data_IF_346110046089
#
_entry.id   IF_346110046089
#
_cell.length_a   1.000
_cell.length_b   1.000
_cell.length_c   1.000
_cell.angle_alpha   90.00
_cell.angle_beta   90.00
_cell.angle_gamma   90.00
#
_symmetry.space_group_name_H-M   'P 1'
#
loop_
_entity.id
_entity.type
_entity.pdbx_description
1 polymer ?
#
# COMPACT_ATOMS: atom_id res chain seq x y z
N UNK A 1 17.15 0.64 -15.92
CA UNK A 1 16.23 2.14 -14.92
C UNK A 1 17.49 2.51 -14.86
N UNK A 2 16.84 4.04 -15.12
CA UNK A 2 17.79 5.15 -14.61
C UNK A 2 17.76 5.50 -13.24
N UNK A 3 18.60 6.67 -13.08
CA UNK A 3 18.62 6.79 -11.38
C UNK A 3 17.38 7.77 -10.86
N UNK A 4 16.86 8.60 -12.09
CA UNK A 4 15.64 9.24 -11.69
C UNK A 4 14.24 8.19 -11.64
N UNK A 5 14.10 7.40 -12.99
CA UNK A 5 13.26 6.61 -12.36
C UNK A 5 13.68 5.45 -11.45
N UNK A 6 15.00 5.17 -10.77
CA UNK A 6 15.15 4.21 -9.45
C UNK A 6 14.48 5.32 -8.50
N UNK A 7 14.85 6.48 -8.14
CA UNK A 7 14.27 7.19 -7.40
C UNK A 7 12.60 7.68 -7.66
N UNK A 8 11.86 7.82 -8.54
CA UNK A 8 10.51 7.65 -8.49
C UNK A 8 10.44 6.34 -8.30
N UNK A 9 10.77 4.75 -7.98
CA UNK A 9 10.18 3.76 -7.97
C UNK A 9 10.18 3.44 -6.27
N UNK A 10 11.16 4.22 -5.82
CA UNK A 10 11.53 4.54 -4.38
C UNK A 10 9.96 5.32 -3.76
N UNK A 11 9.85 6.28 -4.36
CA UNK A 11 8.89 7.36 -3.96
C UNK A 11 7.61 7.26 -3.81
N UNK A 12 7.35 6.04 -5.30
CA UNK A 12 5.85 5.43 -5.86
C UNK A 12 5.71 4.12 -4.66
N UNK A 13 7.09 3.37 -4.38
CA UNK A 13 6.67 2.40 -3.04
C UNK A 13 6.30 3.08 -1.72
N UNK A 14 7.19 4.06 -1.28
CA UNK A 14 6.18 5.16 0.03
C UNK A 14 4.83 5.36 -0.09
N UNK A 15 4.71 6.10 -1.24
CA UNK A 15 3.36 6.57 -1.43
C UNK A 15 2.27 5.19 -1.83
N UNK A 16 2.32 4.24 -2.18
CA UNK A 16 1.94 2.71 -1.95
C UNK A 16 1.47 2.12 -0.88
N UNK A 17 2.57 2.12 0.30
CA UNK A 17 2.73 1.81 1.28
C UNK A 17 1.81 2.71 2.11
N UNK A 18 1.56 4.32 1.86
CA UNK A 18 0.80 5.25 2.65
C UNK A 18 -0.89 4.81 2.35
N UNK A 19 -1.04 4.56 1.06
CA UNK A 19 -2.08 4.36 0.11
C UNK A 19 -2.90 3.14 0.85
N UNK A 20 -2.07 2.17 0.71
CA UNK A 20 -2.43 0.32 1.41
C UNK A 20 -3.03 0.88 2.95
N UNK A 21 -2.09 1.62 3.93
CA UNK A 21 -2.37 1.12 5.33
C UNK A 21 -3.65 2.47 5.49
N UNK A 22 -3.74 3.58 4.84
CA UNK A 22 -5.03 4.17 4.79
C UNK A 22 -6.14 3.45 4.45
N UNK A 23 -5.97 2.83 3.37
CA UNK A 23 -7.08 1.72 2.86
C UNK A 23 -7.73 0.40 3.44
N UNK A 24 -6.32 0.47 4.60
CA UNK A 24 -6.65 -0.88 5.64
C UNK A 24 -7.35 -0.54 6.91
N UNK A 25 -7.17 1.09 7.16
CA UNK A 25 -7.39 1.51 8.06
C UNK A 25 -9.34 1.88 8.05
N UNK A 26 -9.50 2.13 6.84
CA UNK A 26 -10.74 2.64 6.33
C UNK A 26 -11.89 0.83 6.40
N UNK A 27 -10.89 0.18 5.81
CA UNK A 27 -11.67 -1.01 6.01
C UNK A 27 -11.95 -1.50 7.97
N UNK A 28 -11.02 -1.63 8.28
CA UNK A 28 -11.33 -1.69 9.81
C UNK A 28 -12.58 -0.77 10.17
N UNK A 29 -12.22 0.42 10.20
CA UNK A 29 -13.67 1.30 10.59
C UNK A 29 -14.88 1.23 10.17
N UNK A 30 -15.09 0.57 9.11
CA UNK A 30 -16.17 0.11 8.16
C UNK A 30 -16.88 -1.58 8.98
N UNK A 31 -15.53 -2.31 9.56
CA UNK A 31 -16.37 -3.45 10.08
C UNK A 31 -16.65 -3.40 11.51
N UNK A 32 -16.16 -2.11 12.02
CA UNK A 32 -16.61 -2.23 13.57
C UNK A 32 -17.89 -1.05 13.40
N UNK A 33 -18.51 -0.54 12.23
CA UNK A 33 -19.68 -0.21 11.91
C UNK A 33 -20.33 -1.37 11.90
N UNK A 34 -20.53 -1.87 11.18
CA UNK A 34 -21.00 -3.23 10.35
C UNK A 34 -21.31 -4.02 11.82
N UNK A 35 -20.39 -4.57 12.57
CA UNK A 35 -20.23 -5.52 13.42
C UNK A 35 -21.23 -4.52 14.79
N UNK A 36 -21.44 -3.49 14.45
CA UNK A 36 -22.40 -2.63 15.83
C UNK A 36 -24.08 -2.87 14.83
N UNK A 37 -23.62 -2.75 13.65
CA UNK A 37 -25.40 -2.64 13.32
C UNK A 37 -25.71 -4.24 12.93
N UNK A 38 -25.10 -5.18 13.23
CA UNK A 38 -25.38 -7.03 13.72
C UNK A 38 -25.74 -6.91 14.66
N UNK A 39 -25.58 -6.15 15.88
CA UNK A 39 -25.81 -6.85 16.68
C UNK A 39 -27.08 -6.01 17.44
N UNK A 40 -27.94 -5.18 16.68
CA UNK A 40 -29.06 -4.60 16.36
C UNK A 40 -29.68 -5.10 15.21
N UNK A 41 -30.40 -6.25 15.05
CA UNK A 41 -32.07 -6.56 14.55
C UNK A 41 -32.85 -7.33 14.82
N UNK A 42 -33.68 -7.21 14.64
CA UNK A 42 -34.99 -7.66 13.54
C UNK A 42 -35.19 -7.11 12.74
N UNK A 43 -34.95 -7.92 11.36
CA UNK A 43 -35.13 -7.67 9.98
C UNK A 43 -36.08 -6.58 9.51
N UNK A 44 -35.85 -5.65 8.98
CA UNK A 44 -36.74 -4.76 8.13
C UNK A 44 -35.88 -4.47 6.72
N UNK A 45 -36.89 -3.98 5.64
CA UNK A 45 -35.89 -3.45 4.67
C UNK A 45 -35.38 -2.74 4.45
N UNK A 46 -35.19 -1.35 4.65
CA UNK A 46 -34.32 -0.49 5.25
C UNK A 46 -32.87 -1.62 5.98
N UNK A 47 -33.01 -2.18 6.13
CA UNK A 47 -32.01 -2.50 7.07
C UNK A 47 -30.92 -4.04 5.33
N UNK A 48 -31.82 -4.49 4.82
CA UNK A 48 -31.43 -5.18 3.81
C UNK A 48 -30.46 -4.27 2.50
N UNK A 49 -31.56 -3.13 2.63
CA UNK A 49 -30.73 -1.91 1.58
C UNK A 49 -29.53 -1.49 1.88
N UNK A 50 -29.38 -1.68 3.48
CA UNK A 50 -28.03 -0.78 3.84
C UNK A 50 -26.75 -1.93 3.97
N UNK A 51 -27.45 -2.98 4.31
CA UNK A 51 -26.52 -4.14 3.65
C UNK A 51 -25.98 -4.41 2.43
N UNK A 52 -26.47 -4.23 1.05
CA UNK A 52 -26.38 -4.31 -0.03
C UNK A 52 -25.04 -3.28 -0.32
N UNK A 53 -25.72 -1.97 0.04
CA UNK A 53 -24.45 -0.80 -0.17
C UNK A 53 -23.53 -0.66 0.15
N UNK A 54 -23.10 -1.82 1.78
CA UNK A 54 -22.17 -2.03 2.59
C UNK A 54 -21.63 -2.92 1.83
N UNK A 55 -21.94 -3.84 1.16
CA UNK A 55 -21.32 -4.88 0.39
C UNK A 55 -20.73 -4.47 -0.67
N UNK A 56 -21.32 -3.47 -1.41
CA UNK A 56 -21.08 -3.04 -2.56
C UNK A 56 -19.70 -2.31 -1.95
N UNK A 57 -19.71 -1.35 -1.20
CA UNK A 57 -18.90 -0.10 -0.90
C UNK A 57 -17.42 -1.65 -0.11
N UNK A 58 -17.61 -2.45 0.45
CA UNK A 58 -16.65 -3.78 0.89
C UNK A 58 -15.83 -4.33 0.00
N UNK A 59 -16.89 -4.64 -1.36
CA UNK A 59 -16.23 -5.21 -2.42
C UNK A 59 -15.29 -4.65 -3.29
N UNK A 60 -15.92 -3.06 -3.55
CA UNK A 60 -14.92 -1.73 -3.95
C UNK A 60 -13.74 -1.55 -3.36
N UNK A 61 -13.52 -1.54 -1.98
CA UNK A 61 -12.55 -1.17 -1.28
C UNK A 61 -11.40 -2.90 -1.29
N UNK A 62 -11.82 -3.62 -1.15
CA UNK A 62 -11.27 -4.92 -1.36
C UNK A 62 -10.75 -5.21 -3.31
N UNK A 63 -11.25 -4.54 -4.40
CA UNK A 63 -10.44 -4.07 -5.28
C UNK A 63 -8.95 -3.15 -5.75
N UNK A 64 -9.28 -2.28 -4.89
CA UNK A 64 -9.47 -1.09 -4.65
C UNK A 64 -7.58 -1.28 -3.85
N UNK A 65 -7.89 -2.57 -3.29
CA UNK A 65 -7.06 -2.68 -2.03
C UNK A 65 -5.63 -3.70 -2.50
N UNK A 66 -6.55 -4.99 -3.71
CA UNK A 66 -5.96 -5.84 -4.19
C UNK A 66 -4.69 -4.69 -5.72
N UNK A 67 -5.78 -4.06 -5.89
CA UNK A 67 -5.06 -2.93 -7.19
C UNK A 67 -3.67 -2.69 -6.45
N UNK A 68 -3.50 -2.02 -5.69
CA UNK A 68 -2.14 -0.81 -4.52
C UNK A 68 -1.33 -2.46 -4.36
N UNK A 69 -1.69 -3.41 -4.18
CA UNK A 69 -0.78 -4.50 -3.48
C UNK A 69 -0.17 -5.63 -5.05
N UNK A 70 -0.76 -5.05 -6.02
CA UNK A 70 -0.36 -5.61 -6.78
C UNK A 70 0.83 -4.75 -7.58
N UNK A 71 0.44 -3.66 -7.93
CA UNK A 71 1.13 -2.57 -8.04
C UNK A 71 2.56 -2.18 -6.99
N UNK A 72 2.40 -2.41 -5.54
CA UNK A 72 3.41 -2.31 -4.88
C UNK A 72 4.41 -3.36 -4.97
N UNK A 73 3.70 -5.20 -5.27
CA UNK A 73 4.70 -5.67 -5.71
C UNK A 73 5.61 -6.26 -7.11
N UNK A 74 4.52 -5.44 -7.99
CA UNK A 74 5.53 -5.01 -8.94
C UNK A 74 6.69 -3.92 -9.19
N UNK A 75 6.23 -3.17 -8.15
CA UNK A 75 7.56 -2.14 -8.09
C UNK A 75 8.64 -2.59 -7.10
N UNK A 76 8.38 -3.18 -6.23
CA UNK A 76 9.23 -3.85 -5.71
C UNK A 76 10.00 -4.85 -6.36
N UNK A 77 9.15 -5.62 -7.14
CA UNK A 77 10.10 -6.66 -8.60
C UNK A 77 10.98 -6.25 -9.29
N UNK A 78 10.55 -4.79 -9.25
CA UNK A 78 11.14 -3.66 -10.52
C UNK A 78 12.74 -3.49 -9.95
N UNK A 79 12.96 -3.27 -8.49
CA UNK A 79 13.61 -2.54 -7.75
C UNK A 79 14.37 -3.94 -7.72
N UNK A 80 14.29 -5.21 -6.98
CA UNK A 80 15.32 -5.88 -6.75
C UNK A 80 15.51 -6.57 -8.24
N UNK A 81 14.68 -6.64 -9.48
CA UNK A 81 15.75 -7.29 -10.67
C UNK A 81 16.78 -5.81 -10.92
N UNK A 82 16.65 -4.72 -10.45
CA UNK A 82 17.68 -3.58 -10.96
C UNK A 82 18.66 -3.47 -9.94
N UNK A 83 18.43 -3.94 -8.24
CA UNK A 83 19.56 -4.31 -7.78
C UNK A 83 20.51 -5.33 -7.95
N UNK A 84 21.72 -5.39 -8.07
CA UNK A 84 22.73 -6.56 -7.85
C UNK A 84 22.39 -7.20 -6.22
N UNK A 85 22.50 -8.54 -7.04
CA UNK A 85 22.36 -9.19 -5.06
C UNK A 85 23.40 -8.86 -4.84
N UNK A 86 24.73 -8.85 -5.19
CA UNK A 86 25.89 -8.15 -4.45
C UNK A 86 25.67 -7.30 -3.74
N UNK A 87 24.78 -6.38 -3.68
CA UNK A 87 24.23 -4.78 -2.87
C UNK A 87 23.29 -5.39 -1.88
N UNK A 88 22.86 -6.34 -2.17
CA UNK A 88 21.66 -6.34 -1.02
C UNK A 88 22.23 -6.23 0.50
N UNK A 89 22.05 -6.00 1.17
CA UNK A 89 22.27 -6.17 2.91
C UNK A 89 22.75 -4.13 2.90
N UNK A 90 23.16 -3.64 1.89
CA UNK A 90 23.91 -2.40 2.07
C UNK A 90 22.76 -1.36 1.45
N UNK A 91 22.79 -0.39 2.25
CA UNK A 91 22.16 0.53 2.28
C UNK A 91 22.25 1.66 1.02
N UNK A 92 21.93 1.93 -0.09
CA UNK A 92 21.95 2.37 -1.45
C UNK A 92 21.46 4.24 -1.08
N UNK A 93 22.04 5.23 -1.44
CA UNK A 93 21.39 6.71 -1.68
C UNK A 93 20.53 6.72 -2.92
N UNK A 94 19.78 7.33 -3.04
CA UNK A 94 18.90 7.62 -4.51
C UNK A 94 19.24 8.72 -4.05
N UNK A 95 18.97 10.00 -4.96
CA UNK A 95 19.01 11.45 -5.11
C UNK A 95 18.36 12.11 -6.30
N UNK A 96 17.96 12.79 -6.24
CA UNK A 96 17.20 13.62 -7.16
C UNK A 96 17.31 15.24 -6.87
N UNK A 97 17.67 15.66 -8.73
CA UNK A 97 17.80 17.23 -7.32
C UNK A 97 16.56 18.04 -7.58
N UNK A 98 16.57 18.77 -6.37
CA UNK A 98 15.21 19.62 -5.80
C UNK A 98 14.24 18.68 -4.41
N UNK A 99 14.87 17.07 -4.94
CA UNK A 99 14.45 16.35 -3.65
C UNK A 99 15.13 15.99 -2.59
N UNK A 100 14.28 15.58 -1.18
CA UNK A 100 15.41 15.03 -0.20
C UNK A 100 15.84 13.49 -0.89
N UNK A 101 16.98 13.36 -0.22
CA UNK A 101 17.52 12.16 -0.69
C UNK A 101 16.72 10.84 -0.09
N UNK A 102 16.62 9.66 -0.70
CA UNK A 102 15.77 8.82 -0.18
C UNK A 102 17.14 7.38 0.00
N UNK A 103 16.59 6.65 1.20
CA UNK A 103 18.02 5.67 1.40
C UNK A 103 17.35 4.14 1.19
N UNK A 104 17.54 3.54 0.51
CA UNK A 104 16.99 2.05 0.37
C UNK A 104 17.76 0.46 1.37
N UNK A 105 17.36 0.12 1.43
CA UNK A 105 17.99 -1.30 1.67
C UNK A 105 17.17 -2.48 1.53
N UNK A 106 17.77 -3.19 0.07
CA UNK A 106 17.15 -4.14 -0.28
C UNK A 106 17.87 -5.89 1.01
N UNK A 107 17.01 -6.36 0.99
CA UNK A 107 17.14 -7.67 1.85
C UNK A 107 16.52 -8.51 0.78
N UNK A 108 16.26 -10.16 1.37
CA UNK A 108 16.19 -11.09 0.74
C UNK A 108 14.43 -11.48 0.35
N UNK A 109 14.16 -11.09 1.55
CA UNK A 109 12.61 -11.30 1.89
C UNK A 109 11.82 -9.43 2.16
N UNK A 110 12.43 -8.37 2.65
CA UNK A 110 12.12 -7.41 2.98
C UNK A 110 12.60 -5.83 1.84
N UNK A 111 12.33 -4.83 1.36
CA UNK A 111 12.40 -3.38 1.67
C UNK A 111 12.52 -2.72 2.44
N UNK A 112 13.69 -1.69 2.92
CA UNK A 112 13.44 -0.87 3.91
C UNK A 112 13.83 0.59 2.91
N UNK A 113 12.74 2.00 2.95
CA UNK A 113 12.88 2.96 2.35
C UNK A 113 13.14 4.09 3.20
N UNK A 114 13.45 4.57 3.65
CA UNK A 114 13.66 5.98 4.12
C UNK A 114 13.75 7.42 3.42
N UNK A 115 13.59 8.18 4.11
CA UNK A 115 13.97 9.63 3.75
C UNK A 115 14.59 9.88 4.71
N UNK A 116 15.70 10.77 3.73
CA UNK A 116 17.11 11.72 4.64
C UNK A 116 16.91 12.50 5.36
N UNK A 117 16.67 12.85 6.59
CA UNK A 117 16.84 13.60 7.58
C UNK A 117 17.60 14.85 7.17
#
# INVERSE_FOLDING_TARGET
MTQDQFYYCLERILGLREEIEETCMVRRRAQVTESALAEEKQLDFDSLRRFADNKEQADRNTASSHALLKELAAQEAKLRAFVPVSAYGTRIEATLPGHPPLYVLVETDRIYINKGS
#
